data_IF_767407398721
#
_entry.id   IF_767407398721
#
_cell.length_a   1.000
_cell.length_b   1.000
_cell.length_c   1.000
_cell.angle_alpha   90.00
_cell.angle_beta   90.00
_cell.angle_gamma   90.00
#
_symmetry.space_group_name_H-M   'P 1'
#
loop_
_entity.id
_entity.type
_entity.pdbx_description
1 polymer ?
#
# COMPACT_ATOMS: atom_id res chain seq x y z
N UNK A 1 -0.51 -21.47 -11.71
CA UNK A 1 -0.83 -21.32 -12.08
C UNK A 1 -1.31 -21.65 -12.17
N UNK A 2 -0.59 -21.08 -11.87
CA UNK A 2 -0.94 -21.18 -12.44
C UNK A 2 -1.90 -21.43 -12.01
N UNK A 3 -1.63 -21.08 -11.56
CA UNK A 3 -1.48 -20.87 -11.53
C UNK A 3 -2.52 -21.29 -11.40
N UNK A 4 -2.35 -21.06 -10.92
CA UNK A 4 -3.16 -20.74 -11.57
C UNK A 4 -3.31 -20.67 -11.23
N UNK A 5 -3.18 -20.93 -11.00
CA UNK A 5 -3.95 -20.30 -10.85
C UNK A 5 -4.02 -20.49 -11.07
N UNK A 6 -4.10 -19.89 -10.91
CA UNK A 6 -4.42 -20.04 -11.33
C UNK A 6 -5.09 -19.62 -10.74
N UNK A 7 -4.85 -20.08 -10.74
CA UNK A 7 -5.41 -19.57 -10.91
C UNK A 7 -5.68 -19.32 -10.17
N UNK A 8 -6.02 -19.38 -9.74
CA UNK A 8 -6.58 -19.58 -10.13
C UNK A 8 -6.25 -18.89 -9.86
N UNK A 9 -6.24 -18.77 -9.67
CA UNK A 9 -5.90 -18.57 -9.86
C UNK A 9 -5.65 -18.22 -9.33
N UNK A 10 -5.81 -17.87 -9.12
CA UNK A 10 -5.19 -17.96 -9.73
C UNK A 10 -4.66 -18.19 -9.43
N UNK A 11 -3.86 -17.95 -9.01
CA UNK A 11 -3.57 -17.83 -9.90
C UNK A 11 -2.39 -17.77 -9.74
N UNK A 12 -2.41 -17.40 -9.39
CA UNK A 12 -1.71 -17.47 -9.17
C UNK A 12 -0.97 -17.29 -9.05
N UNK A 13 -0.53 -17.03 -8.70
CA UNK A 13 -0.57 -16.89 -7.92
C UNK A 13 0.08 -16.60 -8.10
N UNK A 14 0.36 -16.92 -8.05
CA UNK A 14 0.71 -16.29 -7.50
C UNK A 14 1.56 -15.76 -7.78
N UNK A 15 1.36 -14.98 -7.71
CA UNK A 15 2.37 -14.73 -7.67
C UNK A 15 2.50 -14.12 -7.71
N UNK A 16 3.36 -14.30 -7.15
CA UNK A 16 3.52 -14.29 -7.74
C UNK A 16 4.23 -13.64 -7.62
N UNK A 17 4.66 -13.67 -7.88
CA UNK A 17 5.51 -13.67 -7.88
C UNK A 17 5.68 -12.14 -8.02
N UNK A 18 5.37 -11.61 -7.98
CA UNK A 18 5.82 -10.66 -7.61
C UNK A 18 5.54 -10.35 -6.93
N UNK A 19 5.41 -10.55 -6.49
CA UNK A 19 5.11 -9.92 -4.94
C UNK A 19 6.08 -10.33 -4.39
N UNK A 20 6.90 -10.72 -4.37
CA UNK A 20 8.11 -10.50 -3.76
C UNK A 20 7.32 -11.61 -3.25
N UNK A 21 6.68 -12.59 -3.12
CA UNK A 21 6.15 -13.13 -2.35
C UNK A 21 6.53 -14.33 -3.10
N UNK A 22 7.28 -15.11 -2.95
CA UNK A 22 7.39 -15.96 -3.83
C UNK A 22 6.51 -17.37 -3.20
N UNK A 23 5.82 -18.53 -4.42
CA UNK A 23 5.51 -19.48 -3.97
C UNK A 23 6.04 -19.72 -2.83
N UNK A 24 7.23 -19.99 -3.07
CA UNK A 24 8.08 -20.68 -1.60
C UNK A 24 8.38 -19.84 -0.50
N UNK A 25 7.60 -19.05 0.00
CA UNK A 25 7.67 -17.91 0.87
C UNK A 25 6.23 -18.21 1.35
N UNK A 26 5.21 -19.27 0.82
CA UNK A 26 3.81 -18.56 1.40
C UNK A 26 4.02 -19.38 2.90
N UNK A 27 3.32 -18.16 4.05
CA UNK A 27 3.58 -18.72 5.04
C UNK A 27 2.47 -20.26 5.31
N UNK A 28 2.56 -20.62 7.02
CA UNK A 28 1.84 -21.39 7.15
C UNK A 28 0.18 -21.12 6.87
N UNK A 29 -0.46 -21.92 5.76
CA UNK A 29 -2.27 -21.70 5.66
C UNK A 29 -2.84 -21.55 6.72
N UNK A 30 -2.03 -22.01 7.77
CA UNK A 30 -3.28 -22.27 8.91
C UNK A 30 -2.66 -20.94 9.99
N UNK A 31 -2.14 -20.23 9.89
CA UNK A 31 -1.65 -19.02 10.57
C UNK A 31 -2.75 -17.75 10.08
N UNK A 32 -3.17 -17.07 11.17
CA UNK A 32 -3.72 -15.88 9.98
C UNK A 32 -3.00 -14.99 9.54
N UNK A 33 -2.90 -14.16 8.58
CA UNK A 33 -2.52 -13.17 8.44
C UNK A 33 -2.85 -11.93 9.35
N UNK A 34 -1.69 -10.94 9.55
CA UNK A 34 -2.04 -9.98 9.94
C UNK A 34 -2.27 -8.99 9.20
N UNK A 35 -3.77 -8.47 9.59
CA UNK A 35 -4.33 -6.90 8.56
C UNK A 35 -3.69 -6.16 8.82
N UNK A 36 -3.03 -5.45 7.66
CA UNK A 36 -2.10 -4.17 7.89
C UNK A 36 -2.69 -3.31 6.95
N UNK A 37 -3.64 -2.16 7.43
CA UNK A 37 -3.84 -1.30 6.58
C UNK A 37 -3.08 0.02 6.37
N UNK A 38 -3.18 0.50 5.36
CA UNK A 38 -2.07 1.60 5.05
C UNK A 38 -2.87 2.65 3.72
N UNK A 39 -2.43 3.80 4.52
CA UNK A 39 -2.58 5.20 2.90
C UNK A 39 -1.28 4.90 2.14
N UNK A 40 -1.73 5.00 1.14
CA UNK A 40 -0.50 5.21 0.07
C UNK A 40 -1.05 6.35 -0.91
N UNK A 41 0.65 7.01 -1.35
CA UNK A 41 0.32 7.88 -2.06
C UNK A 41 1.36 7.63 -3.47
N UNK A 42 0.18 7.85 -4.45
CA UNK A 42 0.88 7.31 -5.78
C UNK A 42 1.25 8.85 -6.68
N UNK A 43 2.15 8.88 -7.20
CA UNK A 43 2.24 10.12 -7.98
C UNK A 43 1.46 9.75 -9.56
N UNK A 44 1.08 10.58 -10.28
CA UNK A 44 0.65 10.44 -11.56
C UNK A 44 1.03 12.16 -12.09
N UNK A 45 2.06 12.15 -12.65
CA UNK A 45 2.51 13.84 -13.33
C UNK A 45 2.16 14.62 -12.43
N UNK A 46 0.98 15.68 -12.67
CA UNK A 46 1.16 16.54 -11.14
C UNK A 46 0.39 16.71 -9.99
N UNK A 47 -0.62 15.02 -10.32
CA UNK A 47 -1.41 14.71 -8.80
C UNK A 47 -0.58 13.71 -8.11
N UNK A 48 -1.61 13.59 -6.97
CA UNK A 48 -1.19 12.71 -5.79
C UNK A 48 -2.22 11.79 -5.33
N UNK A 49 -2.47 10.44 -5.57
CA UNK A 49 -3.56 10.00 -4.69
C UNK A 49 -3.62 9.98 -3.82
N UNK A 50 -4.84 9.58 -3.05
CA UNK A 50 -4.42 9.33 -1.38
C UNK A 50 -5.61 8.50 -1.28
N UNK A 51 -5.31 7.43 -1.04
CA UNK A 51 -6.33 5.89 -1.00
C UNK A 51 -5.59 5.15 0.15
N UNK A 52 -6.43 3.99 0.52
CA UNK A 52 -5.91 3.44 1.08
C UNK A 52 -6.33 1.60 1.01
N UNK A 53 -5.36 0.84 1.29
CA UNK A 53 -5.77 -0.39 1.07
C UNK A 53 -5.50 -1.57 2.35
N UNK A 54 -5.92 -2.62 2.73
CA UNK A 54 -5.25 -3.64 3.20
C UNK A 54 -4.48 -4.56 2.88
N UNK A 55 -4.81 -4.33 1.17
CA UNK A 55 -3.48 -4.87 0.49
C UNK A 55 -2.57 -4.31 -0.68
N UNK A 56 -1.85 -3.56 -0.56
CA UNK A 56 -1.22 -2.52 -1.23
C UNK A 56 -0.59 -3.22 -2.22
N UNK A 57 0.15 -4.12 -1.94
CA UNK A 57 0.71 -4.60 -3.18
C UNK A 57 -0.19 -5.45 -4.40
N UNK A 58 -1.17 -5.71 -4.22
CA UNK A 58 -2.50 -5.84 -5.50
C UNK A 58 -2.91 -4.16 -5.93
N UNK A 59 -3.24 -3.62 -5.21
CA UNK A 59 -3.73 -2.09 -5.23
C UNK A 59 -2.80 -1.53 -5.94
N UNK A 60 -1.87 -1.12 -5.19
CA UNK A 60 -0.38 -0.30 -6.19
C UNK A 60 -0.19 -0.89 -7.39
N UNK A 61 -0.34 -2.01 -7.76
CA UNK A 61 -0.27 -2.57 -9.01
C UNK A 61 -1.50 -2.62 -9.95
N UNK A 62 -2.62 -2.31 -9.28
CA UNK A 62 -3.25 -1.94 -10.69
C UNK A 62 -3.38 -0.84 -10.22
N UNK A 63 -3.13 0.30 -9.79
CA UNK A 63 -3.23 1.45 -10.52
C UNK A 63 -2.14 2.31 -10.66
N UNK A 64 -2.91 2.92 -12.10
CA UNK A 64 -1.06 3.67 -13.14
C UNK A 64 -1.37 4.53 -12.27
N UNK A 65 0.52 4.92 -12.31
CA UNK A 65 0.99 5.74 -11.11
C UNK A 65 2.36 5.99 -11.70
N UNK A 66 3.35 6.67 -11.70
CA UNK A 66 4.63 7.13 -12.06
C UNK A 66 5.60 6.38 -11.07
N UNK A 67 4.88 6.80 -9.75
CA UNK A 67 6.01 7.06 -8.47
C UNK A 67 5.13 6.79 -7.01
N UNK A 68 5.87 5.40 -6.48
CA UNK A 68 4.52 5.43 -4.42
C UNK A 68 5.69 6.32 -3.92
N UNK A 69 4.32 7.14 -3.63
CA UNK A 69 5.81 8.21 -2.69
C UNK A 69 5.72 7.75 -1.18
N UNK A 70 4.33 7.36 -0.84
CA UNK A 70 5.05 6.66 0.54
C UNK A 70 4.06 6.35 0.97
N UNK A 71 4.02 5.14 2.57
CA UNK A 71 2.65 4.72 3.25
C UNK A 71 2.62 5.00 4.25
N UNK A 72 1.77 5.29 5.04
CA UNK A 72 1.18 5.95 6.10
C UNK A 72 0.18 4.63 7.01
N UNK A 73 1.21 4.24 8.23
CA UNK A 73 -0.47 3.14 8.88
C UNK A 73 -1.54 3.86 9.22
N UNK A 74 -2.57 3.35 8.58
CA UNK A 74 -3.58 3.89 8.64
C UNK A 74 -4.91 3.05 8.44
N UNK A 75 -6.20 3.03 8.28
CA UNK A 75 -7.17 2.82 7.85
C UNK A 75 -8.11 3.83 7.14
N UNK A 76 -9.31 3.65 6.78
CA UNK A 76 -10.21 4.95 5.81
C UNK A 76 -10.43 5.83 6.94
N UNK A 77 -10.05 5.94 8.48
CA UNK A 77 -10.02 7.02 9.16
C UNK A 77 -9.19 8.29 8.77
N UNK A 78 -7.80 7.74 8.66
CA UNK A 78 -6.69 8.52 8.34
C UNK A 78 -6.78 8.73 6.92
N UNK A 79 -6.94 7.93 6.07
CA UNK A 79 -7.54 8.77 5.08
C UNK A 79 -8.16 9.69 4.83
N UNK A 80 -9.58 9.33 5.46
CA UNK A 80 -10.58 10.54 5.30
C UNK A 80 -10.13 12.34 6.00
N UNK A 81 -9.16 11.77 7.12
CA UNK A 81 -8.44 12.96 7.82
C UNK A 81 -7.67 13.77 6.73
N UNK A 82 -6.94 12.78 5.90
CA UNK A 82 -5.80 13.22 4.88
C UNK A 82 -6.37 14.27 3.29
N UNK A 83 -8.02 13.48 3.35
CA UNK A 83 -8.90 14.19 2.30
C UNK A 83 -8.90 15.39 2.82
N UNK A 84 -9.32 15.63 4.09
CA UNK A 84 -9.88 16.69 4.70
C UNK A 84 -8.57 17.77 5.39
N UNK A 85 -7.79 17.46 5.20
CA UNK A 85 -6.21 18.21 5.43
C UNK A 85 -6.38 19.22 4.07
N UNK A 86 -5.62 18.43 3.07
CA UNK A 86 -5.76 18.40 1.64
C UNK A 86 -6.65 18.81 0.81
N UNK A 87 -8.11 19.23 1.21
CA UNK A 87 -9.49 19.21 0.75
C UNK A 87 -9.00 20.46 -0.54
N UNK A 88 -8.22 21.70 0.25
CA UNK A 88 -8.34 22.49 -0.83
C UNK A 88 -7.30 22.61 -2.39
N UNK A 89 -6.45 21.37 -1.92
CA UNK A 89 -5.85 20.27 -3.40
C UNK A 89 -6.80 19.58 -3.94
N UNK A 90 -7.49 19.34 -3.75
CA UNK A 90 -7.91 17.60 -4.54
C UNK A 90 -9.20 18.56 -5.86
N UNK A 91 -8.73 17.94 -6.48
CA UNK A 91 -8.99 18.00 -8.05
C UNK A 91 -9.96 16.70 -8.50
N UNK A 92 -10.32 15.55 -7.76
CA UNK A 92 -11.54 14.61 -8.35
C UNK A 92 -11.10 13.74 -7.45
N UNK A 93 -12.10 12.71 -6.98
CA UNK A 93 -12.00 11.73 -6.90
C UNK A 93 -10.79 11.73 -5.20
N UNK A 94 -10.06 10.66 -5.41
CA UNK A 94 -9.03 10.77 -4.57
C UNK A 94 -7.68 10.91 -4.90
N UNK A 95 -7.56 12.11 -5.79
CA UNK A 95 -6.07 12.90 -6.95
C UNK A 95 -6.31 13.90 -6.01
N UNK A 96 -5.68 14.26 -5.70
CA UNK A 96 -4.99 15.87 -5.42
C UNK A 96 -3.89 16.76 -6.09
N UNK A 97 -3.77 18.14 -6.26
CA UNK A 97 -2.48 18.77 -6.93
C UNK A 97 -1.44 18.30 -5.60
N UNK A 98 -0.08 17.91 -7.09
CA UNK A 98 0.62 17.82 -6.01
C UNK A 98 1.54 18.95 -5.52
N UNK A 99 1.45 19.80 -4.79
CA UNK A 99 1.60 21.07 -4.29
C UNK A 99 2.08 20.93 -3.39
N UNK A 100 3.38 21.57 -2.70
CA UNK A 100 4.90 21.47 -2.30
C UNK A 100 3.80 21.16 -0.65
N UNK A 101 2.96 21.77 -0.09
CA UNK A 101 2.82 21.05 1.38
C UNK A 101 2.54 19.80 0.92
N UNK A 102 1.63 19.08 -0.07
CA UNK A 102 1.58 17.80 0.16
C UNK A 102 2.50 17.14 -0.12
N UNK A 103 3.75 17.27 -0.84
CA UNK A 103 4.93 16.26 -1.31
C UNK A 103 5.46 16.54 -0.33
N UNK A 104 5.41 17.87 0.66
CA UNK A 104 6.30 17.95 2.35
C UNK A 104 6.15 16.64 3.18
N UNK A 105 4.66 16.77 2.81
CA UNK A 105 3.53 15.45 3.83
C UNK A 105 4.30 14.13 3.35
N UNK A 106 4.21 13.79 2.00
CA UNK A 106 4.36 12.74 1.58
C UNK A 106 6.20 12.26 1.76
N UNK A 107 7.05 13.39 1.74
CA UNK A 107 8.33 13.01 1.83
C UNK A 107 8.62 12.94 3.50
N UNK A 108 8.11 13.51 4.23
CA UNK A 108 8.10 13.06 5.72
C UNK A 108 7.42 11.72 6.52
N UNK A 109 6.38 11.30 5.60
CA UNK A 109 6.44 10.13 5.98
C UNK A 109 7.27 9.17 4.93
N UNK A 110 7.91 8.85 4.14
CA UNK A 110 8.64 8.38 3.32
C UNK A 110 10.17 7.98 3.72
N UNK A 111 10.74 9.06 5.30
CA UNK A 111 11.49 9.57 5.73
C UNK A 111 12.35 8.10 6.10
N UNK A 112 13.51 7.72 6.07
CA UNK A 112 13.75 6.48 6.81
C UNK A 112 13.66 5.25 6.09
N UNK A 113 13.40 5.07 5.03
CA UNK A 113 13.30 4.31 3.88
C UNK A 113 12.27 3.86 3.14
N UNK A 114 12.20 2.75 2.14
CA UNK A 114 11.59 2.95 1.39
C UNK A 114 10.07 2.77 1.85
N UNK A 115 8.88 2.99 1.04
CA UNK A 115 7.46 2.58 1.46
C UNK A 115 7.08 1.19 1.48
N UNK A 116 8.02 0.42 0.75
CA UNK A 116 8.07 -1.23 0.90
C UNK A 116 8.52 -2.05 2.26
N UNK A 117 9.86 -1.11 2.50
CA UNK A 117 10.55 -1.35 3.88
C UNK A 117 9.78 -0.90 4.69
N UNK A 118 9.21 -0.13 4.64
CA UNK A 118 7.90 0.66 5.75
C UNK A 118 7.04 -0.47 6.18
N UNK A 119 6.41 -0.62 5.20
CA UNK A 119 5.30 -1.83 5.01
C UNK A 119 5.72 -3.20 5.40
N UNK A 120 7.06 -3.36 5.38
CA UNK A 120 7.24 -4.68 5.47
C UNK A 120 7.57 -4.87 7.02
N UNK A 121 7.98 -3.82 7.55
CA UNK A 121 8.49 -3.31 9.62
C UNK A 121 7.14 -3.43 9.90
N UNK A 122 5.70 -3.30 9.13
CA UNK A 122 4.68 -3.15 10.27
C UNK A 122 3.85 -4.55 9.92
N UNK A 123 4.51 -5.14 8.86
CA UNK A 123 3.63 -6.15 9.02
C UNK A 123 4.42 -7.32 9.57
N UNK A 124 5.71 -6.88 9.81
CA UNK A 124 6.41 -8.25 11.04
C UNK A 124 5.88 -7.56 12.15
N UNK A 125 5.78 -6.18 12.81
CA UNK A 125 5.53 -5.83 14.52
C UNK A 125 3.92 -6.22 14.24
N UNK A 126 3.01 -6.31 13.40
CA UNK A 126 1.87 -7.22 13.48
C UNK A 126 1.75 -8.38 13.98
N UNK A 127 2.52 -9.24 13.18
CA UNK A 127 2.74 -10.69 13.61
C UNK A 127 3.47 -10.87 14.77
N UNK A 128 4.59 -10.02 15.32
CA UNK A 128 4.66 -9.93 16.85
C UNK A 128 3.52 -10.28 17.63
N UNK A 129 3.05 -9.32 17.35
CA UNK A 129 1.71 -8.84 18.14
C UNK A 129 0.73 -9.97 18.39
N UNK A 130 0.59 -10.94 16.95
CA UNK A 130 -0.68 -12.02 16.96
C UNK A 130 -0.02 -13.34 17.61
N UNK A 131 1.43 -13.93 17.59
CA UNK A 131 1.91 -14.76 18.44
C UNK A 131 2.54 -14.70 19.80
N UNK A 132 2.25 -13.27 20.27
CA UNK A 132 2.37 -13.10 21.86
C UNK A 132 1.16 -12.61 22.47
#
# INVERSE_FOLDING_TARGET
>A
ADAVPTAPGDQPARECAVCGWVVGDVPDAELPRPRVDVVYYLRWHDRIKIGTSSQPRRRVAAIRHEELLAFEPGDRVVERARHAQFAHLREGGEWFRADAELVAHANRLAAGGSPWEHYARWVAEALRRTVS
#
